data_IF_302851705382
#
_entry.id   IF_302851705382
#
_cell.length_a   1.000
_cell.length_b   1.000
_cell.length_c   1.000
_cell.angle_alpha   90.00
_cell.angle_beta   90.00
_cell.angle_gamma   90.00
#
_symmetry.space_group_name_H-M   'P 1'
#
loop_
_entity.id
_entity.type
_entity.pdbx_description
1 polymer ?
#
# COMPACT_ATOMS: atom_id res chain seq x y z
N UNK A 1 -30.41 -6.64 42.58
CA UNK A 1 -30.78 -6.96 41.29
C UNK A 1 -30.26 -5.24 40.22
N UNK A 2 -30.95 -3.95 41.07
CA UNK A 2 -30.79 -2.77 40.17
C UNK A 2 -29.51 -2.25 39.84
N UNK A 3 -28.21 -2.51 40.73
CA UNK A 3 -26.68 -2.17 40.71
C UNK A 3 -26.27 -3.27 39.31
N UNK A 4 -27.17 -4.41 39.02
CA UNK A 4 -26.04 -5.15 38.31
C UNK A 4 -26.48 -4.47 36.83
N UNK A 5 -27.52 -4.10 36.46
CA UNK A 5 -28.09 -3.80 35.39
C UNK A 5 -27.69 -2.33 35.14
N UNK A 6 -27.43 -1.03 35.56
CA UNK A 6 -26.69 0.12 35.83
C UNK A 6 -25.48 -0.27 35.28
N UNK A 7 -24.68 -1.28 35.57
CA UNK A 7 -23.42 -1.74 35.54
C UNK A 7 -23.15 -1.94 33.87
N UNK A 8 -24.47 -2.83 33.51
CA UNK A 8 -24.46 -3.23 32.17
C UNK A 8 -24.91 -2.69 30.81
N UNK A 9 -25.46 -1.85 31.41
CA UNK A 9 -26.46 -0.43 30.70
C UNK A 9 -24.99 0.82 30.46
N UNK A 10 -24.35 0.89 31.40
CA UNK A 10 -22.99 1.80 31.13
C UNK A 10 -22.12 0.78 30.37
N UNK A 11 -21.75 -0.55 30.34
CA UNK A 11 -20.46 -0.85 29.42
C UNK A 11 -21.26 -1.10 27.98
N UNK A 12 -22.11 -1.18 27.85
CA UNK A 12 -23.24 -1.35 26.61
C UNK A 12 -23.14 0.45 26.11
N UNK A 13 -23.25 1.44 26.63
CA UNK A 13 -22.90 2.56 26.19
C UNK A 13 -21.43 3.33 25.92
N UNK A 14 -20.85 2.81 26.79
CA UNK A 14 -19.07 2.66 26.41
C UNK A 14 -18.52 2.50 25.06
N UNK A 15 -19.13 0.76 24.94
CA UNK A 15 -19.22 0.02 23.15
C UNK A 15 -19.58 1.04 22.38
N UNK A 16 -20.57 1.18 22.47
CA UNK A 16 -21.49 2.26 21.27
C UNK A 16 -20.66 3.66 21.07
N UNK A 17 -20.30 4.33 22.34
CA UNK A 17 -19.31 5.00 22.18
C UNK A 17 -17.91 5.29 20.96
N UNK A 18 -17.56 4.18 21.40
CA UNK A 18 -16.27 3.62 20.94
C UNK A 18 -16.39 3.19 19.37
N UNK A 19 -17.42 3.22 18.82
CA UNK A 19 -18.02 2.67 17.74
C UNK A 19 -18.33 3.80 16.51
N UNK A 20 -19.01 4.35 17.27
CA UNK A 20 -20.01 5.89 17.03
C UNK A 20 -18.24 6.90 16.26
N UNK A 21 -17.77 6.97 17.48
CA UNK A 21 -16.50 7.87 17.14
C UNK A 21 -15.78 7.37 16.01
N UNK A 22 -15.40 6.12 15.73
CA UNK A 22 -14.66 5.71 14.15
C UNK A 22 -15.04 5.87 13.13
N UNK A 23 -16.17 6.38 12.80
CA UNK A 23 -17.05 6.50 11.45
C UNK A 23 -16.00 8.33 11.74
N UNK A 24 -15.76 8.94 12.35
CA UNK A 24 -15.67 10.75 12.32
C UNK A 24 -14.10 10.50 12.07
N UNK A 25 -13.07 9.37 12.47
CA UNK A 25 -11.86 9.46 12.31
C UNK A 25 -11.79 9.54 10.68
N UNK A 26 -10.61 10.50 10.43
CA UNK A 26 -10.19 11.04 8.77
C UNK A 26 -9.19 9.53 8.67
N UNK A 27 -9.15 9.38 7.22
CA UNK A 27 -8.74 8.26 6.67
C UNK A 27 -6.81 8.54 6.87
N UNK A 28 -6.32 9.68 7.11
CA UNK A 28 -4.98 10.04 8.01
C UNK A 28 -4.93 9.67 9.69
N UNK A 29 -5.86 9.44 9.70
CA UNK A 29 -6.00 9.23 11.41
C UNK A 29 -6.02 7.62 12.02
N UNK A 30 -5.66 6.61 10.94
CA UNK A 30 -5.62 5.00 10.76
C UNK A 30 -4.52 4.32 10.45
N UNK A 31 -4.11 3.10 10.91
CA UNK A 31 -2.71 2.83 10.38
C UNK A 31 -3.16 1.12 9.68
N UNK A 32 -2.71 1.05 9.11
CA UNK A 32 -2.93 -0.19 8.35
C UNK A 32 -1.45 -0.95 7.48
N UNK A 33 -1.60 -2.31 7.53
CA UNK A 33 -0.62 -3.15 6.91
C UNK A 33 -0.80 -3.62 5.49
N UNK A 34 0.07 -3.47 4.30
CA UNK A 34 0.10 -3.73 3.19
C UNK A 34 1.03 -4.85 2.69
N UNK A 35 0.99 -5.47 1.73
CA UNK A 35 2.57 -5.59 1.32
C UNK A 35 3.04 -5.20 -0.35
N UNK A 36 3.94 -5.18 0.06
CA UNK A 36 5.17 -4.66 -1.39
C UNK A 36 5.15 -5.97 -2.32
N UNK A 37 4.94 -5.24 -3.48
CA UNK A 37 4.95 -5.94 -4.56
C UNK A 37 3.72 -6.83 -4.89
N UNK A 38 2.55 -6.94 -4.69
CA UNK A 38 1.22 -7.44 -4.16
C UNK A 38 0.29 -8.61 -4.99
N UNK A 39 1.05 -8.58 -6.29
CA UNK A 39 0.77 -9.55 -7.29
C UNK A 39 1.82 -10.52 -7.64
N UNK A 40 3.24 -10.17 -6.46
CA UNK A 40 4.47 -11.59 -7.17
C UNK A 40 3.57 -12.92 -6.42
N UNK A 41 3.51 -13.64 -7.10
CA UNK A 41 4.32 -15.40 -6.85
C UNK A 41 5.79 -15.71 -7.15
N UNK A 42 5.88 -16.82 -6.39
CA UNK A 42 6.96 -17.19 -6.21
C UNK A 42 7.55 -17.24 -7.45
N UNK A 43 9.71 -17.36 -7.96
CA UNK A 43 10.31 -16.95 -8.55
C UNK A 43 10.52 -18.56 -9.15
N UNK A 44 10.49 -18.82 -10.41
CA UNK A 44 10.97 -20.46 -10.82
C UNK A 44 12.00 -20.80 -10.28
N UNK A 45 12.16 -22.03 -9.45
CA UNK A 45 13.35 -22.70 -8.67
C UNK A 45 14.69 -22.73 -9.62
N UNK A 46 14.22 -22.56 -10.62
CA UNK A 46 15.62 -22.94 -12.00
C UNK A 46 15.75 -21.61 -12.07
N UNK A 47 15.26 -20.09 -12.42
CA UNK A 47 16.14 -18.88 -12.17
C UNK A 47 16.60 -18.77 -11.07
N UNK A 48 15.57 -18.96 -9.59
CA UNK A 48 15.83 -18.82 -8.52
C UNK A 48 17.58 -19.13 -8.46
N UNK A 49 17.88 -20.58 -8.86
CA UNK A 49 18.81 -21.18 -8.69
C UNK A 49 19.99 -20.54 -9.79
N UNK A 50 19.77 -20.50 -10.67
CA UNK A 50 20.94 -19.35 -11.66
C UNK A 50 21.10 -18.11 -11.10
N UNK A 51 20.05 -17.25 -10.87
CA UNK A 51 20.66 -16.20 -10.52
C UNK A 51 21.39 -16.05 -8.89
N UNK A 52 21.14 -17.03 -7.96
CA UNK A 52 21.76 -16.56 -6.81
C UNK A 52 23.28 -17.42 -7.03
N UNK A 53 23.31 -17.99 -8.39
CA UNK A 53 24.80 -18.42 -8.60
C UNK A 53 25.27 -16.98 -9.41
N UNK A 54 24.48 -16.18 -10.10
CA UNK A 54 25.43 -14.92 -10.61
C UNK A 54 25.19 -13.93 -9.15
N UNK A 55 24.12 -13.72 -8.22
CA UNK A 55 23.95 -12.48 -7.69
C UNK A 55 23.47 -13.36 -6.06
N UNK A 56 23.70 -14.11 -5.51
CA UNK A 56 23.35 -14.67 -4.46
C UNK A 56 22.63 -13.53 -3.28
N UNK A 57 22.85 -12.28 -3.34
CA UNK A 57 22.14 -11.07 -2.74
C UNK A 57 21.02 -10.80 -3.22
N UNK A 58 21.07 -10.34 -4.77
CA UNK A 58 19.90 -10.20 -5.30
C UNK A 58 18.74 -11.44 -5.13
N UNK A 59 19.19 -12.51 -5.60
CA UNK A 59 18.49 -13.67 -5.53
C UNK A 59 17.73 -13.82 -4.35
N UNK A 60 18.01 -13.64 -3.15
CA UNK A 60 17.96 -13.71 -1.40
C UNK A 60 16.98 -12.52 -1.46
N UNK A 61 17.02 -11.52 -1.99
CA UNK A 61 16.12 -10.80 -1.89
C UNK A 61 14.83 -10.16 -2.57
N UNK A 62 14.50 -11.44 -3.33
CA UNK A 62 13.61 -11.76 -4.36
C UNK A 62 12.81 -12.92 -3.54
N UNK A 63 13.44 -13.95 -2.38
CA UNK A 63 12.60 -15.01 -2.36
C UNK A 63 11.50 -14.58 -1.22
N UNK A 64 10.75 -14.29 -1.83
CA UNK A 64 9.41 -13.86 -1.15
C UNK A 64 8.21 -13.95 -2.45
N UNK A 65 6.69 -13.92 -1.82
CA UNK A 65 5.70 -14.48 -2.72
C UNK A 65 4.35 -13.86 -2.00
N UNK A 66 3.29 -13.48 -2.62
CA UNK A 66 2.18 -13.55 -1.61
C UNK A 66 1.02 -14.11 -1.92
N UNK A 67 0.03 -14.01 -1.13
CA UNK A 67 -1.78 -14.55 -2.20
C UNK A 67 -2.00 -13.87 -2.75
N UNK A 68 -2.95 -14.43 -3.50
CA UNK A 68 -4.11 -13.09 -4.17
C UNK A 68 -4.71 -12.03 -3.98
N UNK A 69 -4.63 -11.28 -4.84
CA UNK A 69 -5.00 -9.52 -3.91
C UNK A 69 -6.32 -9.95 -3.51
N UNK A 70 -7.11 -10.40 -3.86
CA UNK A 70 -8.36 -11.02 -2.92
C UNK A 70 -8.36 -11.35 -1.57
N UNK A 71 -7.36 -12.57 -1.64
CA UNK A 71 -7.37 -12.87 -0.62
C UNK A 71 -6.26 -12.48 0.70
N UNK A 72 -5.55 -11.62 0.29
CA UNK A 72 -4.82 -10.70 0.89
C UNK A 72 -5.76 -9.12 1.44
N UNK A 73 -6.65 -9.14 0.86
CA UNK A 73 -7.72 -8.04 1.40
C UNK A 73 -8.81 -8.66 2.04
N UNK A 74 -8.97 -9.72 1.88
CA UNK A 74 -9.68 -10.53 3.03
C UNK A 74 -8.59 -11.12 4.45
N UNK A 75 -7.73 -11.29 4.62
CA UNK A 75 -6.69 -11.12 5.62
C UNK A 75 -6.48 -9.61 6.49
N UNK A 76 -7.48 -8.60 5.60
CA UNK A 76 -7.40 -7.50 6.45
C UNK A 76 -6.20 -6.36 5.78
N UNK A 77 -5.77 -7.08 4.95
CA UNK A 77 -4.54 -5.97 4.35
C UNK A 77 -5.34 -4.53 3.45
N UNK A 78 -4.70 -3.40 3.49
CA UNK A 78 -5.51 -2.40 3.16
C UNK A 78 -4.51 -1.48 2.47
N UNK A 79 -3.41 -2.06 2.27
CA UNK A 79 -2.48 -1.55 0.86
C UNK A 79 -1.82 -2.29 -0.09
N UNK A 80 -2.15 -2.10 -1.53
CA UNK A 80 -1.24 -2.85 -2.36
C UNK A 80 -0.25 -2.26 -3.07
N UNK A 81 0.43 -3.14 -3.74
CA UNK A 81 1.67 -1.98 -4.69
C UNK A 81 1.90 -3.20 -5.89
N UNK A 82 1.82 -2.48 -7.29
CA UNK A 82 1.34 -2.97 -8.32
C UNK A 82 2.55 -2.54 -9.17
N UNK A 83 3.96 -3.00 -9.69
CA UNK A 83 4.37 -3.14 -10.61
C UNK A 83 4.68 -3.49 -11.99
N UNK A 84 4.39 -1.76 -13.00
CA UNK A 84 3.72 -1.56 -14.15
C UNK A 84 4.64 -1.70 -15.12
N UNK A 85 4.98 -2.67 -16.17
CA UNK A 85 5.29 -1.97 -17.89
C UNK A 85 4.54 -1.74 -18.91
N UNK A 86 5.19 -1.12 -19.36
CA UNK A 86 4.23 -0.06 -20.38
C UNK A 86 4.86 -1.13 -22.10
N UNK A 87 3.13 -1.48 -22.36
CA UNK A 87 3.40 -2.38 -23.94
C UNK A 87 2.90 -1.21 -24.87
N UNK A 88 3.19 -0.51 -25.94
CA UNK A 88 2.86 0.47 -26.68
C UNK A 88 2.44 -0.04 -28.36
N UNK A 89 2.63 -1.34 -28.15
CA UNK A 89 1.86 -1.98 -29.72
C UNK A 89 0.16 -2.36 -28.88
N UNK A 90 -0.14 -2.72 -27.89
CA UNK A 90 -0.94 -3.89 -27.23
C UNK A 90 -1.63 -2.80 -26.27
N UNK A 91 -1.72 -1.24 -26.15
CA UNK A 91 -1.69 -0.51 -25.19
C UNK A 91 -2.22 -1.12 -24.17
N UNK A 92 -1.29 -1.76 -23.18
CA UNK A 92 -1.72 -2.48 -22.06
C UNK A 92 -0.37 -2.10 -21.18
N UNK A 93 -0.48 -2.48 -19.75
CA UNK A 93 0.28 -2.49 -19.06
C UNK A 93 0.14 -4.01 -18.08
N UNK A 94 1.01 -4.65 -18.55
CA UNK A 94 1.70 -6.00 -17.93
C UNK A 94 2.24 -5.43 -16.17
N UNK A 95 1.96 -6.43 -15.63
CA UNK A 95 2.03 -6.60 -14.14
C UNK A 95 3.74 -7.87 -13.75
N UNK A 96 4.85 -7.36 -13.50
CA UNK A 96 6.11 -7.84 -12.66
C UNK A 96 6.64 -7.20 -12.47
N UNK A 97 7.61 -7.61 -11.71
CA UNK A 97 8.70 -6.88 -11.14
C UNK A 97 10.43 -6.63 -12.08
N UNK A 98 10.98 -7.75 -12.88
CA UNK A 98 11.75 -7.71 -13.35
C UNK A 98 11.76 -8.32 -14.88
N UNK A 99 11.66 -7.88 -16.08
CA UNK A 99 11.62 -8.84 -17.41
C UNK A 99 12.36 -9.73 -17.44
N UNK A 100 11.79 -10.94 -18.03
CA UNK A 100 12.35 -12.71 -17.97
C UNK A 100 12.47 -13.01 -16.43
N UNK A 101 12.95 -11.99 -15.57
CA UNK A 101 13.34 -13.09 -14.51
C UNK A 101 12.33 -12.82 -13.17
N UNK A 102 11.67 -12.13 -12.99
CA UNK A 102 10.81 -11.93 -12.05
C UNK A 102 9.24 -11.42 -12.51
N UNK A 103 8.64 -12.13 -13.61
CA UNK A 103 7.29 -11.77 -13.98
C UNK A 103 6.16 -12.71 -13.91
N UNK A 104 6.41 -13.25 -12.55
CA UNK A 104 5.45 -14.68 -11.82
C UNK A 104 4.14 -13.35 -10.96
N UNK A 105 3.32 -13.59 -11.60
CA UNK A 105 2.07 -12.54 -10.83
C UNK A 105 0.57 -13.31 -11.02
N UNK A 106 0.30 -13.09 -9.94
CA UNK A 106 -1.20 -13.32 -9.83
C UNK A 106 -2.38 -12.69 -10.99
N UNK A 107 -1.72 -11.70 -11.52
CA UNK A 107 -2.69 -10.88 -12.32
C UNK A 107 -1.99 -10.38 -13.17
N UNK A 108 -1.96 -10.94 -14.47
CA UNK A 108 -0.73 -10.47 -15.68
C UNK A 108 -0.89 -9.21 -15.83
N UNK A 109 -1.96 -8.29 -16.24
CA UNK A 109 -1.96 -6.93 -16.16
C UNK A 109 -2.76 -6.26 -15.47
N UNK A 110 -2.71 -5.02 -15.72
CA UNK A 110 -3.24 -3.87 -14.31
C UNK A 110 -4.84 -4.05 -14.70
N UNK A 111 -5.52 -4.35 -15.71
CA UNK A 111 -6.62 -4.30 -15.74
C UNK A 111 -7.16 -5.63 -15.08
N UNK A 112 -6.50 -6.68 -15.21
CA UNK A 112 -6.94 -8.08 -14.06
C UNK A 112 -7.47 -7.62 -13.32
N UNK A 113 -5.66 -6.96 -12.47
CA UNK A 113 -5.77 -6.86 -10.71
C UNK A 113 -6.60 -5.65 -10.55
N UNK A 114 -7.11 -4.92 -11.47
CA UNK A 114 -7.99 -4.01 -10.89
C UNK A 114 -9.50 -4.37 -10.78
N UNK A 115 -9.54 -5.26 -11.69
CA UNK A 115 -10.52 -5.70 -11.65
C UNK A 115 -10.85 -6.76 -10.30
N UNK A 116 -10.47 -7.69 -9.88
CA UNK A 116 -9.81 -8.95 -8.61
C UNK A 116 -9.86 -7.69 -7.38
N UNK A 117 -9.37 -6.24 -7.24
CA UNK A 117 -9.34 -5.38 -6.26
C UNK A 117 -11.58 -5.10 -6.06
N UNK A 118 -11.83 -4.48 -7.35
CA UNK A 118 -12.88 -3.69 -7.59
C UNK A 118 -14.18 -5.04 -7.43
N UNK A 119 -13.71 -6.06 -7.65
CA UNK A 119 -14.79 -7.37 -7.61
C UNK A 119 -15.12 -7.38 -5.99
N UNK A 120 -13.43 -7.64 -5.09
CA UNK A 120 -13.77 -7.74 -3.55
C UNK A 120 -14.19 -6.59 -2.97
N UNK A 121 -14.20 -5.41 -3.77
CA UNK A 121 -14.18 -4.13 -2.74
C UNK A 121 -16.14 -3.76 -2.78
N UNK A 122 -16.83 -4.82 -4.04
CA UNK A 122 -18.03 -4.24 -4.53
C UNK A 122 -18.70 -5.45 -3.44
N UNK A 123 -17.86 -6.32 -2.82
CA UNK A 123 -18.67 -7.61 -2.13
C UNK A 123 -18.60 -7.33 -0.49
N UNK A 124 -17.47 -6.23 0.19
CA UNK A 124 -17.48 -5.70 1.09
C UNK A 124 -17.34 -4.50 1.18
N UNK A 125 -18.11 -3.61 0.79
CA UNK A 125 -18.70 -2.42 0.74
C UNK A 125 -18.53 -1.66 1.97
N UNK A 126 -17.96 -1.81 3.05
CA UNK A 126 -17.88 -1.02 4.56
C UNK A 126 -16.15 -1.24 4.42
N UNK A 127 -15.34 -1.59 3.93
CA UNK A 127 -13.78 -2.04 4.14
C UNK A 127 -13.13 -0.10 3.85
N UNK A 128 -12.63 -0.43 5.13
CA UNK A 128 -10.91 1.05 4.87
C UNK A 128 -10.74 1.16 3.71
N UNK A 129 -10.39 2.33 3.53
CA UNK A 129 -10.03 2.77 2.20
C UNK A 129 -9.01 1.57 1.54
N UNK A 130 -8.69 1.57 0.19
CA UNK A 130 -7.51 0.37 -0.15
C UNK A 130 -6.65 1.73 -0.74
N UNK A 131 -4.96 1.71 -0.19
CA UNK A 131 -4.21 2.25 -0.69
C UNK A 131 -3.60 1.14 -2.07
N UNK A 132 -3.57 1.79 -3.08
CA UNK A 132 -2.31 1.24 -4.35
C UNK A 132 -1.95 2.18 -4.77
N UNK A 133 -0.60 1.56 -4.92
CA UNK A 133 0.79 2.56 -5.45
C UNK A 133 1.33 1.31 -6.58
N UNK A 134 1.89 2.41 -7.58
CA UNK A 134 2.33 1.78 -8.88
C UNK A 134 3.87 2.37 -9.12
N UNK A 135 4.16 1.17 -9.14
CA UNK A 135 6.13 1.46 -9.51
C UNK A 135 6.12 1.91 -11.07
N UNK A 136 6.70 2.37 -12.01
CA UNK A 136 6.52 2.14 -13.96
C UNK A 136 8.03 1.79 -13.63
N UNK A 137 7.92 0.06 -14.52
CA UNK A 137 9.13 -0.34 -14.85
C UNK A 137 9.70 -0.02 -15.95
N UNK A 138 10.44 1.54 -16.47
CA UNK A 138 10.95 2.08 -17.60
C UNK A 138 12.39 1.60 -17.58
N UNK A 139 13.33 1.37 -16.58
CA UNK A 139 14.66 1.38 -16.60
C UNK A 139 15.02 0.66 -16.92
N UNK A 140 16.20 0.44 -17.89
CA UNK A 140 16.81 -0.96 -18.30
C UNK A 140 17.67 -1.24 -17.17
N UNK A 141 17.38 -2.89 -17.29
CA UNK A 141 18.18 -3.72 -16.62
C UNK A 141 19.54 -4.43 -17.35
N UNK A 142 21.49 -4.15 -17.36
CA UNK A 142 22.20 -4.75 -17.84
C UNK A 142 22.22 -5.88 -18.29
N UNK A 143 21.85 -6.52 -19.31
CA UNK A 143 21.48 -7.98 -20.21
C UNK A 143 20.33 -8.65 -19.87
N UNK A 144 19.27 -7.60 -19.85
CA UNK A 144 17.96 -7.82 -20.17
C UNK A 144 18.09 -6.80 -21.45
N UNK A 145 16.42 -7.18 -22.28
CA UNK A 145 16.09 -6.41 -23.07
C UNK A 145 15.58 -4.82 -22.24
N UNK A 146 15.59 -3.74 -22.85
CA UNK A 146 14.86 -2.10 -22.90
C UNK A 146 13.63 -1.98 -22.52
N UNK A 147 12.97 -1.96 -21.52
CA UNK A 147 11.78 -1.82 -21.48
C UNK A 147 10.72 -0.89 -21.66
N UNK A 148 10.08 -0.70 -22.54
CA UNK A 148 8.99 1.31 -22.85
C UNK A 148 9.27 1.60 -21.90
N UNK A 149 9.11 3.05 -22.44
CA UNK A 149 9.52 4.32 -21.48
C UNK A 149 7.54 4.58 -21.26
N UNK A 150 7.58 4.97 -19.91
CA UNK A 150 6.66 5.71 -19.84
C UNK A 150 6.79 7.43 -20.12
N UNK A 151 6.05 7.16 -21.16
CA UNK A 151 5.89 8.83 -21.90
C UNK A 151 4.54 9.43 -21.22
N UNK A 152 4.69 10.44 -21.58
CA UNK A 152 2.85 11.35 -21.49
C UNK A 152 1.48 10.48 -21.78
N UNK A 153 1.42 10.14 -23.05
CA UNK A 153 0.61 9.93 -23.78
C UNK A 153 0.36 8.30 -22.54
N UNK A 154 1.60 7.28 -22.63
CA UNK A 154 1.78 6.11 -21.65
C UNK A 154 0.98 6.62 -20.19
N UNK A 155 1.03 7.76 -19.78
CA UNK A 155 0.65 8.13 -18.30
C UNK A 155 -0.99 8.37 -18.92
N UNK A 156 -0.82 8.71 -19.43
CA UNK A 156 -2.65 9.07 -20.12
C UNK A 156 -3.48 8.85 -20.11
N UNK A 157 -2.82 7.29 -20.61
CA UNK A 157 -3.90 5.97 -21.03
C UNK A 157 -3.40 4.94 -19.51
N UNK A 158 -3.02 5.49 -18.98
CA UNK A 158 -2.68 4.35 -17.49
C UNK A 158 -4.30 5.41 -16.50
N UNK A 159 -4.54 6.59 -16.86
CA UNK A 159 -5.13 7.45 -15.68
C UNK A 159 -6.65 6.88 -16.90
N UNK A 160 -6.83 6.73 -18.10
CA UNK A 160 -8.16 6.43 -19.17
C UNK A 160 -8.38 5.33 -18.21
N UNK A 161 -7.30 3.91 -17.90
CA UNK A 161 -8.10 2.67 -17.82
C UNK A 161 -7.67 2.89 -16.40
N UNK A 162 -7.67 3.49 -15.37
CA UNK A 162 -7.60 3.48 -14.03
C UNK A 162 -9.05 4.13 -13.59
N UNK A 163 -9.49 5.30 -14.10
CA UNK A 163 -10.64 5.83 -13.67
C UNK A 163 -12.02 4.36 -14.56
N UNK A 164 -11.68 3.94 -16.32
CA UNK A 164 -12.05 2.90 -16.51
C UNK A 164 -13.03 1.59 -15.64
N UNK A 165 -11.57 1.15 -14.46
CA UNK A 165 -11.89 0.06 -14.01
C UNK A 165 -12.59 0.48 -12.60
N UNK A 166 -12.00 1.36 -12.41
CA UNK A 166 -12.53 1.74 -10.48
C UNK A 166 -13.79 2.81 -10.87
N UNK A 167 -13.77 3.52 -11.78
CA UNK A 167 -15.25 4.64 -12.21
C UNK A 167 -15.35 5.37 -10.67
N UNK A 168 -16.44 5.21 -9.59
CA UNK A 168 -16.88 5.75 -8.33
C UNK A 168 -15.97 5.55 -7.13
N UNK A 169 -15.46 4.47 -7.39
CA UNK A 169 -14.53 4.15 -5.71
C UNK A 169 -13.24 5.27 -5.66
N UNK A 170 -12.88 5.83 -6.47
CA UNK A 170 -11.45 6.81 -6.26
C UNK A 170 -12.03 7.77 -5.09
N UNK A 171 -10.58 8.12 -4.53
CA UNK A 171 -10.59 9.28 -3.66
C UNK A 171 -9.39 9.51 -4.65
N UNK A 172 -10.06 11.14 -5.01
CA UNK A 172 -8.92 11.71 -6.10
C UNK A 172 -8.26 12.87 -5.60
N UNK A 173 -7.06 13.01 -6.15
CA UNK A 173 -6.04 14.36 -5.06
C UNK A 173 -7.00 15.96 -5.21
N UNK A 174 -8.40 15.97 -6.40
CA UNK A 174 -8.57 16.92 -5.93
C UNK A 174 -10.16 16.93 -5.21
N UNK A 175 -10.45 15.88 -4.50
CA UNK A 175 -11.30 15.68 -3.41
C UNK A 175 -10.58 15.98 -2.03
N UNK A 176 -9.04 15.92 -1.84
CA UNK A 176 -8.42 16.76 -0.85
C UNK A 176 -7.67 17.96 -1.10
N UNK A 177 -8.26 18.86 -0.64
CA UNK A 177 -7.64 20.14 -0.57
C UNK A 177 -7.30 20.40 0.86
N UNK A 178 -5.81 20.97 0.75
CA UNK A 178 -5.46 21.26 1.89
C UNK A 178 -5.10 20.33 2.83
N UNK A 179 -5.12 19.24 2.57
CA UNK A 179 -4.59 17.76 3.68
C UNK A 179 -6.14 17.46 4.16
N UNK A 180 -6.97 17.91 4.13
CA UNK A 180 -8.41 17.68 4.25
C UNK A 180 -9.07 16.64 4.10
N UNK A 181 -8.48 14.94 4.88
CA UNK A 181 -8.78 14.16 4.60
C UNK A 181 -10.41 13.89 4.73
N UNK A 182 -11.13 12.65 3.87
CA UNK A 182 -12.14 12.65 4.46
C UNK A 182 -12.38 11.57 5.22
N UNK A 183 -13.69 11.34 5.83
CA UNK A 183 -13.62 10.77 7.69
C UNK A 183 -13.96 9.26 6.54
N UNK A 184 -13.99 8.38 7.60
CA UNK A 184 -13.75 6.95 7.43
C UNK A 184 -15.21 6.46 6.66
N UNK A 185 -16.33 7.13 7.34
CA UNK A 185 -17.73 7.17 7.09
C UNK A 185 -17.74 7.38 5.52
N UNK A 186 -16.80 8.55 4.87
CA UNK A 186 -16.95 9.08 3.49
C UNK A 186 -16.26 7.99 2.44
N UNK A 187 -15.51 7.65 3.11
CA UNK A 187 -14.19 6.86 2.54
C UNK A 187 -14.33 5.19 2.55
N UNK A 188 -15.48 4.86 2.96
CA UNK A 188 -15.30 3.20 2.70
C UNK A 188 -15.61 2.67 1.38
N UNK A 189 -15.59 1.49 1.31
CA UNK A 189 -15.53 1.08 -0.04
C UNK A 189 -14.77 2.05 -0.95
N UNK A 190 -13.66 2.96 -0.61
CA UNK A 190 -13.07 3.67 -2.07
C UNK A 190 -11.84 3.14 -1.92
N UNK A 191 -10.88 3.26 -2.96
CA UNK A 191 -9.83 3.51 -3.04
C UNK A 191 -9.05 4.99 -3.23
N UNK A 192 -7.57 4.64 -3.25
CA UNK A 192 -6.52 5.70 -3.36
C UNK A 192 -5.39 5.32 -4.72
N UNK A 193 -5.22 6.07 -5.45
CA UNK A 193 -3.87 5.31 -6.19
C UNK A 193 -2.80 6.26 -6.21
N UNK A 194 -2.36 6.20 -5.84
CA UNK A 194 -0.79 6.66 -5.79
C UNK A 194 0.42 6.50 -7.19
N UNK A 195 1.00 7.23 -7.41
CA UNK A 195 2.03 6.95 -8.34
C UNK A 195 3.53 7.35 -7.65
N UNK A 196 3.96 5.67 -7.49
CA UNK A 196 5.67 6.24 -6.29
C UNK A 196 6.38 6.13 -7.05
N UNK A 197 6.64 7.08 -8.09
CA UNK A 197 7.51 7.30 -8.97
C UNK A 197 8.34 8.76 -8.26
N UNK A 198 9.80 8.90 -9.07
CA UNK A 198 10.17 10.28 -8.81
C UNK A 198 10.67 10.97 -9.37
N UNK A 199 11.45 12.01 -9.91
CA UNK A 199 12.19 12.27 -11.14
C UNK A 199 11.25 13.47 -12.08
N UNK A 200 11.34 13.40 -13.42
CA UNK A 200 10.67 13.76 -14.20
C UNK A 200 9.46 13.32 -14.59
N UNK A 201 9.04 11.99 -14.37
CA UNK A 201 7.64 11.39 -14.40
C UNK A 201 6.74 11.54 -13.45
N UNK A 202 7.34 11.37 -12.23
CA UNK A 202 6.53 12.37 -11.36
C UNK A 202 6.25 13.77 -11.19
N UNK A 203 7.16 14.31 -11.65
CA UNK A 203 7.11 16.42 -11.90
C UNK A 203 6.27 16.61 -13.08
N UNK A 204 6.29 15.75 -14.27
CA UNK A 204 5.47 15.55 -15.11
C UNK A 204 3.69 16.11 -14.71
N UNK A 205 3.96 14.24 -14.22
CA UNK A 205 2.26 14.17 -13.44
C UNK A 205 1.81 14.95 -12.42
N UNK A 206 2.29 15.35 -11.40
CA UNK A 206 1.45 15.99 -10.74
C UNK A 206 1.15 17.66 -10.48
N UNK A 207 1.89 18.02 -12.19
CA UNK A 207 1.96 19.49 -12.93
C UNK A 207 0.25 19.59 -13.37
N UNK A 208 -0.11 18.52 -13.33
CA UNK A 208 -2.11 18.61 -13.65
C UNK A 208 -2.74 18.13 -12.60
N UNK A 209 -2.27 18.00 -11.30
CA UNK A 209 -2.53 16.81 -10.05
C UNK A 209 -4.34 16.85 -10.05
N UNK A 210 -4.84 18.33 -10.21
CA UNK A 210 -6.49 18.14 -9.79
C UNK A 210 -7.25 17.67 -11.03
N UNK A 211 -6.62 17.38 -12.49
CA UNK A 211 -7.34 16.41 -13.19
C UNK A 211 -6.78 14.71 -13.07
N UNK A 212 -6.01 14.71 -12.11
CA UNK A 212 -4.94 13.41 -12.47
C UNK A 212 -5.77 12.50 -11.14
N UNK A 213 -5.53 10.99 -11.42
CA UNK A 213 -6.58 9.91 -10.92
C UNK A 213 -5.74 9.59 -9.35
N UNK A 214 -4.15 9.77 -9.66
CA UNK A 214 -3.46 9.54 -8.75
C UNK A 214 -2.73 10.29 -7.85
N UNK A 215 -2.70 9.84 -6.84
CA UNK A 215 -1.74 10.86 -5.83
C UNK A 215 0.09 11.10 -5.79
N UNK A 216 0.71 11.60 -5.38
CA UNK A 216 2.03 11.51 -5.84
C UNK A 216 2.90 11.58 -4.88
N UNK A 217 4.23 11.44 -4.50
CA UNK A 217 5.24 11.64 -4.13
C UNK A 217 5.43 13.27 -4.33
N UNK A 218 4.63 13.97 -4.75
CA UNK A 218 5.39 15.52 -4.78
C UNK A 218 6.21 15.95 -3.74
N UNK A 219 6.97 16.74 -4.00
CA UNK A 219 7.91 17.63 -2.62
C UNK A 219 6.80 18.30 -1.20
N UNK A 220 7.52 17.73 -0.53
CA UNK A 220 6.63 18.86 0.98
C UNK A 220 6.17 20.21 0.57
N UNK A 221 5.34 20.74 0.95
CA UNK A 221 4.60 21.92 0.63
C UNK A 221 4.00 21.92 -0.24
N UNK A 222 4.15 21.49 -1.26
CA UNK A 222 3.69 21.07 -2.63
C UNK A 222 2.26 21.33 -3.02
N UNK A 223 0.94 22.10 -2.88
CA UNK A 223 -0.04 21.79 -3.20
C UNK A 223 -0.60 20.27 -3.44
N UNK A 224 -0.01 19.37 -4.68
CA UNK A 224 -0.25 18.45 -4.85
C UNK A 224 0.20 17.09 -3.92
N UNK A 225 0.94 17.82 -2.97
CA UNK A 225 1.67 16.83 -1.69
C UNK A 225 0.72 16.56 -0.96
N UNK A 226 0.19 15.32 -1.22
CA UNK A 226 -0.77 14.44 0.00
C UNK A 226 -0.01 13.40 1.01
N UNK A 227 0.64 12.40 -0.38
CA UNK A 227 1.21 11.38 0.35
C UNK A 227 2.92 11.63 -0.32
N UNK A 228 2.99 10.93 0.93
CA UNK A 228 4.95 10.47 0.93
C UNK A 228 5.58 9.49 1.28
N UNK A 229 6.10 9.05 0.14
CA UNK A 229 6.87 7.49 0.32
C UNK A 229 8.23 7.52 1.16
N UNK A 230 8.32 7.17 2.38
CA UNK A 230 9.79 7.49 3.00
C UNK A 230 9.56 5.74 3.59
N UNK A 231 11.14 5.04 3.02
CA UNK A 231 11.20 3.85 3.19
C UNK A 231 11.61 2.90 4.44
N UNK A 232 12.69 4.24 4.59
CA UNK A 232 13.33 3.84 6.03
C UNK A 232 12.82 4.53 7.27
N UNK A 233 12.12 3.70 7.99
CA UNK A 233 11.42 4.21 9.14
C UNK A 233 12.27 4.56 10.97
N UNK A 234 13.73 3.74 10.37
CA UNK A 234 14.81 3.97 11.30
C UNK A 234 15.32 5.19 11.51
N UNK A 235 15.75 5.63 10.10
CA UNK A 235 16.64 6.65 9.72
C UNK A 235 15.67 8.03 9.55
N UNK A 236 14.28 7.86 9.32
CA UNK A 236 13.60 8.85 8.80
C UNK A 236 12.50 8.59 10.20
N UNK A 237 12.88 8.34 10.72
CA UNK A 237 11.51 8.17 12.22
C UNK A 237 11.20 9.65 12.69
N UNK A 238 11.54 10.66 13.15
CA UNK A 238 11.53 11.74 13.23
C UNK A 238 10.50 12.41 12.14
N UNK A 239 11.43 12.48 10.97
CA UNK A 239 10.27 13.09 9.67
C UNK A 239 9.08 12.18 9.41
N UNK A 240 9.29 10.97 9.52
CA UNK A 240 7.68 10.67 9.47
C UNK A 240 6.89 11.25 10.73
N UNK A 241 6.92 11.10 11.68
CA UNK A 241 5.99 11.47 12.69
C UNK A 241 5.82 12.90 12.42
N UNK A 242 6.70 13.68 12.26
CA UNK A 242 6.55 15.03 11.89
C UNK A 242 5.55 15.28 10.52
N UNK A 243 5.77 14.48 9.58
CA UNK A 243 4.91 14.58 8.15
C UNK A 243 3.72 14.03 8.64
N UNK A 244 3.12 12.88 9.70
CA UNK A 244 1.81 12.20 10.18
C UNK A 244 0.96 13.60 10.99
N UNK A 245 2.11 14.19 11.83
CA UNK A 245 1.35 14.81 12.36
C UNK A 245 1.02 16.37 11.79
N UNK A 246 1.68 16.40 11.22
CA UNK A 246 1.29 17.51 9.89
C UNK A 246 0.29 17.48 8.66
N UNK A 247 -0.38 16.29 8.56
CA UNK A 247 -1.35 15.70 7.82
C UNK A 247 -1.22 15.14 6.76
N UNK A 248 -0.25 14.70 6.30
CA UNK A 248 0.47 14.17 5.05
C UNK A 248 -0.14 12.01 5.61
N UNK A 249 -0.73 11.62 4.84
CA UNK A 249 -0.09 10.45 4.37
C UNK A 249 0.83 9.55 4.30
N UNK A 250 1.51 8.84 4.68
CA UNK A 250 2.89 8.45 4.58
C UNK A 250 3.02 6.73 4.26
N UNK A 251 3.64 6.56 3.10
CA UNK A 251 3.79 5.00 3.48
C UNK A 251 5.32 4.83 4.13
N UNK A 252 5.69 3.78 4.75
CA UNK A 252 7.22 3.22 5.11
C UNK A 252 7.29 1.46 5.19
N UNK A 253 8.51 1.42 4.96
CA UNK A 253 8.49 -0.28 4.98
C UNK A 253 8.89 -0.82 6.25
N UNK A 254 8.40 -2.06 6.80
CA UNK A 254 8.57 -2.76 7.65
C UNK A 254 9.83 -3.73 7.55
N UNK A 255 10.15 -4.61 6.47
CA UNK A 255 11.29 -5.02 5.68
C UNK A 255 11.50 -4.64 4.65
N UNK A 256 12.90 -4.78 3.85
CA UNK A 256 13.78 -5.20 2.73
C UNK A 256 14.63 -6.15 2.47
N UNK A 257 14.30 -6.47 1.55
CA UNK A 257 15.37 -7.01 0.42
C UNK A 257 15.34 -8.91 1.43
N UNK A 258 14.23 -9.17 2.49
CA UNK A 258 14.08 -10.50 2.81
C UNK A 258 14.70 -10.52 4.19
N UNK A 259 15.92 -9.56 4.28
CA UNK A 259 16.91 -9.23 5.68
C UNK A 259 16.15 -9.18 6.99
N UNK A 260 15.40 -8.51 7.23
CA UNK A 260 14.50 -8.38 8.97
C UNK A 260 13.99 -10.49 9.22
N UNK A 261 13.30 -10.49 8.12
CA UNK A 261 12.51 -11.81 8.23
C UNK A 261 13.76 -13.15 8.17
N UNK A 262 14.61 -13.25 7.40
CA UNK A 262 15.68 -13.94 7.72
C UNK A 262 16.35 -14.46 9.09
N UNK A 263 16.55 -13.22 10.02
CA UNK A 263 17.09 -13.09 10.85
C UNK A 263 16.42 -12.43 12.16
N UNK A 264 15.00 -12.91 11.72
CA UNK A 264 13.83 -12.57 12.88
C UNK A 264 13.61 -11.08 13.28
N UNK A 265 14.41 -10.32 12.79
CA UNK A 265 14.63 -9.09 13.29
C UNK A 265 13.46 -8.06 13.61
N UNK A 266 12.86 -7.84 14.49
CA UNK A 266 11.79 -6.95 14.41
C UNK A 266 12.01 -5.47 14.78
N UNK A 267 12.83 -4.65 14.58
CA UNK A 267 13.42 -3.29 14.97
C UNK A 267 12.89 -2.57 13.87
N UNK A 268 13.17 -2.70 12.81
CA UNK A 268 12.61 -1.85 11.56
C UNK A 268 11.26 -1.81 11.21
N UNK A 269 10.35 -3.42 11.79
CA UNK A 269 9.13 -3.55 11.69
C UNK A 269 7.91 -2.85 12.90
N UNK A 270 8.90 -2.51 14.18
CA UNK A 270 8.40 -2.02 15.45
C UNK A 270 8.62 -0.50 15.28
N UNK A 271 9.63 -0.07 14.44
CA UNK A 271 10.15 1.48 14.52
C UNK A 271 8.75 1.84 13.34
N UNK A 272 8.93 1.59 12.01
CA UNK A 272 7.45 1.38 11.26
C UNK A 272 6.33 1.38 11.96
N UNK A 273 5.73 0.98 12.78
CA UNK A 273 4.32 0.99 13.31
C UNK A 273 4.33 2.27 14.67
N UNK A 274 5.67 2.45 15.23
CA UNK A 274 5.69 3.22 16.20
C UNK A 274 5.61 5.05 15.39
N UNK A 275 6.55 4.93 14.23
CA UNK A 275 6.40 6.12 13.26
C UNK A 275 4.93 7.03 13.03
N UNK A 276 4.01 6.20 13.04
CA UNK A 276 2.24 6.62 12.79
C UNK A 276 2.27 6.31 11.39
N UNK A 277 3.23 6.26 10.33
CA UNK A 277 3.10 5.80 9.22
C UNK A 277 1.74 5.44 9.09
N UNK A 278 0.69 5.72 8.01
CA UNK A 278 -0.52 5.07 8.28
C UNK A 278 -0.59 3.74 7.03
N UNK A 279 0.58 3.48 6.14
CA UNK A 279 0.68 2.44 5.47
C UNK A 279 1.95 2.13 5.74
N UNK A 280 2.02 0.31 6.31
CA UNK A 280 3.25 0.24 6.63
C UNK A 280 3.49 -1.22 5.55
N UNK A 281 4.40 -1.33 4.83
CA UNK A 281 4.41 -2.02 3.93
C UNK A 281 5.86 -3.13 3.67
N UNK A 282 4.89 -4.31 3.96
CA UNK A 282 6.14 -5.67 3.95
C UNK A 282 6.00 -6.75 2.89
N UNK A 283 6.92 -7.45 2.70
CA UNK A 283 7.17 -8.81 2.17
C UNK A 283 6.84 -9.59 2.93
N UNK A 284 5.88 -9.94 4.26
CA UNK A 284 5.59 -10.76 5.82
C UNK A 284 4.50 -10.48 6.09
N UNK A 285 3.19 -10.40 5.65
CA UNK A 285 2.27 -10.46 6.26
C UNK A 285 1.75 -11.39 7.20
N UNK A 286 2.14 -13.16 6.04
CA UNK A 286 2.21 -13.99 6.77
C UNK A 286 3.54 -14.03 7.71
N UNK A 287 3.44 -15.52 8.59
CA UNK A 287 4.64 -15.57 9.40
C UNK A 287 5.58 -16.58 7.78
N UNK A 288 7.24 -15.54 8.35
CA UNK A 288 8.25 -16.45 7.33
C UNK A 288 8.50 -17.58 7.54
N UNK A 289 7.55 -18.66 7.69
CA UNK A 289 7.97 -19.89 8.21
C UNK A 289 9.03 -20.83 7.38
N UNK A 290 9.01 -20.78 5.90
CA UNK A 290 10.30 -20.34 4.86
C UNK A 290 11.38 -21.03 5.59
N UNK A 291 12.04 -19.69 6.55
CA UNK A 291 13.04 -19.06 7.14
C UNK A 291 13.33 -20.03 8.07
N UNK A 292 12.10 -20.58 8.58
CA UNK A 292 12.27 -21.66 10.08
C UNK A 292 12.06 -20.42 11.27
N UNK A 293 11.54 -19.17 11.05
CA UNK A 293 10.80 -18.32 12.39
C UNK A 293 9.73 -18.24 11.92
N UNK A 294 9.15 -17.62 12.82
CA UNK A 294 7.46 -16.98 12.70
C UNK A 294 7.61 -15.14 12.45
N UNK A 295 8.50 -14.70 11.69
CA UNK A 295 8.60 -12.92 11.76
C UNK A 295 7.52 -12.77 10.69
N UNK A 296 6.69 -11.76 10.94
CA UNK A 296 5.48 -11.55 10.71
C UNK A 296 5.28 -10.06 11.00
N UNK A 297 4.47 -9.01 9.77
CA UNK A 297 4.30 -7.57 10.24
C UNK A 297 2.73 -7.66 10.27
N UNK A 298 1.80 -7.71 10.57
CA UNK A 298 0.35 -7.78 11.20
C UNK A 298 -0.37 -6.83 12.09
N UNK A 299 -1.20 -6.37 11.62
CA UNK A 299 -2.67 -5.48 12.65
C UNK A 299 -3.65 -6.47 12.81
N UNK A 300 -3.44 -6.81 14.44
CA UNK A 300 -4.88 -7.35 14.69
C UNK A 300 -5.95 -7.04 14.03
N UNK A 301 -7.45 -7.47 13.34
CA UNK A 301 -8.39 -6.69 12.85
C UNK A 301 -8.20 -6.01 11.88
N UNK A 302 -6.66 -5.65 11.31
CA UNK A 302 -6.47 -5.47 9.69
C UNK A 302 -6.24 -3.77 9.89
N UNK A 303 -7.39 -2.62 10.80
CA UNK A 303 -6.88 -1.56 10.77
C UNK A 303 -7.08 -1.03 12.34
N UNK A 304 -5.80 -0.19 12.59
CA UNK A 304 -6.03 0.65 13.71
C UNK A 304 -6.12 2.00 13.73
N UNK A 305 -6.36 2.54 14.85
CA UNK A 305 -6.33 3.71 15.09
C UNK A 305 -4.66 4.66 15.06
N UNK A 306 -4.27 5.26 14.82
CA UNK A 306 -2.72 6.21 14.74
C UNK A 306 -2.08 6.21 15.82
N UNK A 307 -0.99 5.47 16.27
CA UNK A 307 -0.55 5.55 17.49
C UNK A 307 0.33 6.91 17.87
N UNK A 308 0.05 7.57 16.65
CA UNK A 308 0.74 8.86 16.68
C UNK A 308 -0.07 10.58 16.97
N UNK A 309 -1.26 10.19 16.38
CA UNK A 309 -2.28 10.67 16.26
C UNK A 309 -3.36 10.90 17.38
N UNK A 310 -3.38 9.81 17.72
CA UNK A 310 -4.45 9.47 18.92
C UNK A 310 -4.19 8.61 20.40
N UNK A 311 -4.67 8.83 21.26
CA UNK A 311 -3.49 8.91 22.66
C UNK A 311 -4.23 7.26 22.84
N UNK A 312 -5.11 7.22 22.52
CA UNK A 312 -6.16 5.81 23.16
C UNK A 312 -5.83 4.73 21.33
N UNK A 313 -5.58 3.48 22.14
CA UNK A 313 -5.17 2.66 21.31
C UNK A 313 -7.27 2.32 20.62
N UNK A 314 -7.30 2.41 19.15
CA UNK A 314 -8.45 1.48 19.07
C UNK A 314 -8.48 0.68 17.94
N UNK A 315 -9.19 -0.35 17.37
CA UNK A 315 -9.92 -1.02 16.60
C UNK A 315 -10.62 -0.39 15.43
N UNK A 316 -10.55 -0.55 13.97
CA UNK A 316 -11.62 -0.07 12.92
C UNK A 316 -12.38 -0.63 12.53
N UNK A 317 -13.98 -1.56 13.16
CA UNK A 317 -14.27 -2.15 12.93
C UNK A 317 -14.69 -1.86 11.40
N UNK A 318 -14.67 -2.80 10.22
CA UNK A 318 -14.69 -3.18 8.69
C UNK A 318 -16.02 -3.62 8.51
#
# INVERSE_FOLDING_TARGET
MIRLRVLILCLLCAAQYALADSAQLKINQIQFVGSHNSYKQAMSPLIYKALHLLDAEVAESLEYWHEPLAEQLDLGLRKLEIDLFYDARDQSFPVGHAQIIDMNSHCDTLLVCLQDVRVWSEQNPRHAPIWISFNLKDQAIPGLPDPELFTPEALNLLDEQLRGALTTQLIQPADVQGLNWPTLAEARGKVLLILDEGGAKRDWYYNNWQTRPMFTNAPEGHPAAGVMIINDPIEDFARIQRLVKAGYLVRTRADAGTLEARRNDTLRRDRAFASGAQAISTDYYLAATHFGNDYRVAIDGGVRCNPVLLPQPCVVAE
#
